data_IF_362930578218
#
_entry.id   IF_362930578218
#
_cell.length_a   1.000
_cell.length_b   1.000
_cell.length_c   1.000
_cell.angle_alpha   90.00
_cell.angle_beta   90.00
_cell.angle_gamma   90.00
#
_symmetry.space_group_name_H-M   'P 1'
#
loop_
_entity.id
_entity.type
_entity.pdbx_description
1 polymer ?
#
# COMPACT_ATOMS: atom_id res chain seq x y z
N UNK A 1 67.62 23.18 41.70
CA UNK A 1 68.76 22.20 41.73
C UNK A 1 67.62 21.26 40.45
N UNK A 2 68.53 21.05 39.02
CA UNK A 2 67.64 20.38 37.67
C UNK A 2 67.55 18.80 38.71
N UNK A 3 66.22 18.63 38.31
CA UNK A 3 66.08 17.27 38.48
C UNK A 3 67.24 16.31 38.19
N UNK A 4 67.02 15.21 38.56
CA UNK A 4 68.19 14.11 38.14
C UNK A 4 67.11 13.63 37.01
N UNK A 5 68.06 12.83 36.13
CA UNK A 5 67.46 11.63 34.76
C UNK A 5 66.57 10.52 35.77
N UNK A 6 67.09 10.26 36.69
CA UNK A 6 66.44 9.26 37.69
C UNK A 6 64.78 9.54 38.08
N UNK A 7 64.90 11.17 38.39
CA UNK A 7 63.38 11.77 38.76
C UNK A 7 62.62 11.51 37.67
N UNK A 8 63.15 12.21 36.67
CA UNK A 8 62.48 12.11 35.51
C UNK A 8 61.65 11.04 34.98
N UNK A 9 62.43 9.70 34.90
CA UNK A 9 61.92 8.55 34.59
C UNK A 9 61.10 8.19 35.20
N UNK A 10 61.31 8.28 36.61
CA UNK A 10 60.02 7.76 37.66
C UNK A 10 58.98 8.37 37.71
N UNK A 11 58.96 9.44 37.21
CA UNK A 11 57.83 10.54 37.35
C UNK A 11 56.99 10.33 35.71
N UNK A 12 58.34 9.81 34.76
CA UNK A 12 57.36 9.50 34.00
C UNK A 12 56.57 8.18 33.68
N UNK A 13 57.40 7.05 34.30
CA UNK A 13 56.45 6.15 35.06
C UNK A 13 55.23 5.78 35.38
N UNK A 14 55.40 6.74 36.46
CA UNK A 14 54.52 7.26 37.05
C UNK A 14 52.63 7.69 35.92
N UNK A 15 52.92 8.95 35.78
CA UNK A 15 52.36 9.74 34.44
C UNK A 15 51.80 8.19 33.49
N UNK A 16 52.63 7.57 33.07
CA UNK A 16 52.37 6.65 32.06
C UNK A 16 50.89 5.41 33.08
N UNK A 17 51.71 5.06 33.86
CA UNK A 17 50.88 4.16 34.85
C UNK A 17 49.35 4.61 34.75
N UNK A 18 49.52 6.11 35.43
CA UNK A 18 47.82 6.82 35.61
C UNK A 18 47.06 7.13 34.43
N UNK A 19 47.82 7.25 33.28
CA UNK A 19 47.14 7.58 31.79
C UNK A 19 46.52 6.06 31.37
N UNK A 20 47.39 4.84 31.70
CA UNK A 20 46.70 3.41 31.28
C UNK A 20 45.19 3.41 32.59
N UNK A 21 45.72 3.32 33.41
CA UNK A 21 44.11 3.39 34.17
C UNK A 21 43.16 4.66 34.28
N UNK A 22 43.95 5.74 33.47
CA UNK A 22 42.50 6.56 33.26
C UNK A 22 41.52 5.56 32.01
N UNK A 23 42.45 5.18 30.91
CA UNK A 23 42.26 4.67 29.46
C UNK A 23 41.16 3.63 30.18
N UNK A 24 41.62 2.26 30.97
CA UNK A 24 40.60 1.46 31.15
C UNK A 24 39.77 1.53 31.93
N UNK A 25 39.45 2.65 32.87
CA UNK A 25 38.32 3.51 33.39
C UNK A 25 37.14 3.79 32.43
N UNK A 26 37.68 4.32 31.59
CA UNK A 26 37.07 4.81 30.55
C UNK A 26 36.12 3.86 29.60
N UNK A 27 37.12 2.83 29.34
CA UNK A 27 36.84 2.01 28.45
C UNK A 27 35.70 1.31 29.19
N UNK A 28 36.43 0.54 30.22
CA UNK A 28 35.59 -0.04 31.62
C UNK A 28 33.84 1.03 31.73
N UNK A 29 33.90 2.17 31.71
CA UNK A 29 32.45 3.07 31.94
C UNK A 29 31.70 3.21 30.67
N UNK A 30 32.38 3.15 29.47
CA UNK A 30 31.56 2.96 28.27
C UNK A 30 31.14 1.80 27.68
N UNK A 31 31.92 0.48 28.26
CA UNK A 31 31.13 -0.74 28.16
C UNK A 31 29.95 -1.16 28.85
N UNK A 32 30.48 -0.84 30.36
CA UNK A 32 29.14 -0.78 31.77
C UNK A 32 27.69 -0.03 30.67
N UNK A 33 28.53 1.16 29.87
CA UNK A 33 27.31 2.23 29.19
C UNK A 33 26.26 1.50 28.37
N UNK A 34 26.93 0.89 27.06
CA UNK A 34 26.82 0.33 26.22
C UNK A 34 25.98 -0.82 26.95
N UNK A 35 26.76 -1.63 27.30
CA UNK A 35 25.66 -2.72 28.29
C UNK A 35 24.89 -2.47 28.49
N UNK A 36 24.18 -1.36 29.64
CA UNK A 36 23.17 -1.17 30.02
C UNK A 36 21.76 -1.11 28.84
N UNK A 37 22.21 -0.12 27.73
CA UNK A 37 21.57 0.18 26.22
C UNK A 37 20.97 -0.93 25.73
N UNK A 38 21.92 -1.93 26.17
CA UNK A 38 21.84 -3.12 25.27
C UNK A 38 20.64 -4.28 26.15
N UNK A 39 20.96 -3.99 26.96
CA UNK A 39 20.03 -4.73 27.52
C UNK A 39 18.60 -4.29 28.20
N UNK A 40 18.71 -2.63 28.06
CA UNK A 40 17.03 -1.61 27.98
C UNK A 40 16.62 -2.69 26.58
N UNK A 41 16.91 -2.22 25.60
CA UNK A 41 16.71 -2.71 24.03
C UNK A 41 16.06 -4.21 23.97
N UNK A 42 16.82 -4.85 24.88
CA UNK A 42 17.02 -6.63 24.81
C UNK A 42 15.12 -6.53 25.70
N UNK A 43 15.15 -5.59 26.71
CA UNK A 43 13.93 -5.85 27.76
C UNK A 43 12.83 -5.13 26.89
N UNK A 44 12.77 -4.47 26.16
CA UNK A 44 12.21 -3.84 25.12
C UNK A 44 11.56 -4.84 24.13
N UNK A 45 12.01 -4.97 23.41
CA UNK A 45 12.52 -6.52 22.69
C UNK A 45 11.48 -7.45 23.05
N UNK A 46 11.95 -8.21 24.23
CA UNK A 46 10.92 -8.84 24.75
C UNK A 46 9.26 -8.52 25.56
N UNK A 47 9.29 -7.11 25.63
CA UNK A 47 8.17 -6.40 25.72
C UNK A 47 7.17 -6.78 24.57
N UNK A 48 7.98 -5.92 23.60
CA UNK A 48 7.35 -6.08 22.36
C UNK A 48 6.84 -7.92 22.02
N UNK A 49 7.68 -8.38 21.66
CA UNK A 49 7.27 -9.74 21.46
C UNK A 49 6.55 -10.73 22.52
N UNK A 50 6.21 -10.37 23.71
CA UNK A 50 5.16 -10.92 24.70
C UNK A 50 3.58 -10.19 23.94
N UNK A 51 3.71 -8.82 23.94
CA UNK A 51 2.56 -8.18 23.06
C UNK A 51 1.74 -8.45 21.90
N UNK A 52 2.54 -9.06 21.32
CA UNK A 52 2.59 -9.65 19.74
C UNK A 52 2.37 -11.34 20.04
N UNK A 53 2.57 -12.05 21.20
CA UNK A 53 2.24 -13.23 21.38
C UNK A 53 0.75 -13.48 21.97
N UNK A 54 0.31 -12.36 22.52
CA UNK A 54 -1.02 -12.28 23.30
C UNK A 54 -1.68 -11.61 22.26
N UNK A 55 -1.50 -10.76 21.44
CA UNK A 55 -2.79 -9.98 20.41
C UNK A 55 -2.57 -10.06 19.24
N UNK A 56 -1.33 -10.79 18.53
CA UNK A 56 -1.58 -10.85 17.36
C UNK A 56 -1.35 -9.40 16.23
N UNK A 57 -1.18 -8.39 16.86
CA UNK A 57 -0.88 -6.86 16.55
C UNK A 57 -0.55 -7.44 14.88
N UNK A 58 0.77 -7.73 14.76
CA UNK A 58 1.18 -7.41 13.46
C UNK A 58 0.80 -8.29 12.42
N UNK A 59 -0.40 -9.38 12.63
CA UNK A 59 -0.60 -10.07 11.44
C UNK A 59 -1.72 -9.47 10.80
N UNK A 60 -1.13 -10.06 9.21
CA UNK A 60 -1.84 -9.61 8.17
C UNK A 60 -1.92 -10.81 7.41
N UNK A 61 -3.23 -11.12 6.94
CA UNK A 61 -3.54 -12.55 6.50
C UNK A 61 -3.21 -12.24 4.75
N UNK A 62 -3.39 -11.35 4.30
CA UNK A 62 -3.12 -10.77 2.54
C UNK A 62 -1.58 -10.75 2.72
N UNK A 63 -0.87 -10.13 3.54
CA UNK A 63 0.60 -10.46 3.61
C UNK A 63 1.04 -11.62 4.28
N UNK A 64 0.58 -12.79 4.60
CA UNK A 64 0.84 -13.79 4.48
C UNK A 64 0.39 -14.49 3.28
N UNK A 65 -0.41 -14.29 2.70
CA UNK A 65 -0.76 -14.62 1.02
C UNK A 65 -0.23 -14.19 0.29
N UNK A 66 0.87 -13.15 0.15
CA UNK A 66 1.80 -12.75 -0.65
C UNK A 66 1.10 -12.00 -1.80
N UNK A 67 0.34 -10.65 -0.95
CA UNK A 67 -0.34 -9.73 -1.74
C UNK A 67 0.88 -8.75 -2.33
N UNK A 68 1.77 -8.28 -1.63
CA UNK A 68 2.66 -7.12 -1.77
C UNK A 68 2.45 -6.20 -3.26
N UNK A 69 2.97 -7.25 -4.07
CA UNK A 69 3.11 -6.71 -5.62
C UNK A 69 2.10 -7.63 -6.43
N UNK A 70 1.02 -8.41 -5.98
CA UNK A 70 0.47 -9.24 -6.75
C UNK A 70 -1.14 -8.84 -7.77
N UNK A 71 -0.93 -8.14 -8.66
CA UNK A 71 -2.09 -7.46 -9.21
C UNK A 71 -3.18 -8.39 -9.48
N UNK A 72 -2.77 -9.33 -9.72
CA UNK A 72 -4.16 -10.39 -9.58
C UNK A 72 -4.98 -10.82 -8.39
N UNK A 73 -4.03 -10.81 -7.90
CA UNK A 73 -4.72 -10.83 -6.33
C UNK A 73 -5.53 -9.53 -5.89
N UNK A 74 -4.74 -8.78 -5.84
CA UNK A 74 -5.37 -7.42 -5.83
C UNK A 74 -6.77 -6.96 -6.45
N UNK A 75 -6.76 -7.98 -7.66
CA UNK A 75 -7.89 -7.74 -8.91
C UNK A 75 -9.40 -8.37 -7.99
N UNK A 76 -8.38 -9.30 -7.64
CA UNK A 76 -9.90 -10.52 -7.45
C UNK A 76 -10.45 -9.99 -6.18
N UNK A 77 -9.29 -9.44 -5.11
CA UNK A 77 -10.03 -8.90 -3.93
C UNK A 77 -10.67 -7.52 -4.14
N UNK A 78 -10.70 -6.48 -4.86
CA UNK A 78 -11.28 -5.35 -5.17
C UNK A 78 -12.63 -6.02 -6.20
N UNK A 79 -12.65 -6.82 -6.81
CA UNK A 79 -13.53 -7.11 -7.36
C UNK A 79 -14.63 -8.48 -6.36
N UNK A 80 -14.13 -8.82 -5.27
CA UNK A 80 -15.02 -9.17 -4.54
C UNK A 80 -15.47 -7.93 -3.54
N UNK A 81 -14.74 -6.94 -3.50
CA UNK A 81 -15.98 -5.88 -3.16
C UNK A 81 -16.61 -5.40 -3.76
N UNK A 82 -16.35 -4.86 -4.33
CA UNK A 82 -17.45 -4.57 -5.59
C UNK A 82 -18.41 -4.89 -6.10
N UNK A 83 -18.74 -6.57 -5.86
CA UNK A 83 -19.92 -7.49 -6.40
C UNK A 83 -20.82 -7.64 -5.49
N UNK A 84 -22.07 -7.07 -5.47
CA UNK A 84 -23.66 -7.17 -4.57
C UNK A 84 -23.42 -8.48 -3.96
N UNK A 85 -23.38 -9.01 -4.65
CA UNK A 85 -23.65 -11.00 -4.49
C UNK A 85 -22.39 -11.58 -3.61
N UNK A 86 -21.37 -11.02 -3.51
CA UNK A 86 -20.02 -11.52 -3.25
C UNK A 86 -20.37 -12.12 -1.70
N UNK A 87 -19.17 -12.81 -1.12
CA UNK A 87 -19.64 -13.38 0.40
C UNK A 87 -19.08 -12.41 1.05
N UNK A 88 -19.08 -11.08 1.21
CA UNK A 88 -18.85 -10.01 1.93
C UNK A 88 -20.21 -9.68 2.33
N UNK A 89 -21.07 -9.86 1.89
CA UNK A 89 -22.53 -9.74 2.25
C UNK A 89 -23.13 -8.44 2.84
N UNK A 90 -22.28 -7.62 1.80
CA UNK A 90 -22.55 -6.06 2.30
C UNK A 90 -23.28 -5.74 1.24
N UNK A 91 -24.24 -5.95 0.29
CA UNK A 91 -24.87 -5.55 -0.75
C UNK A 91 -23.70 -4.88 -1.71
N UNK A 92 -24.21 -3.73 -2.35
CA UNK A 92 -23.26 -2.86 -3.18
C UNK A 92 -22.96 -1.83 -2.31
N UNK A 93 -22.61 -1.74 -1.14
CA UNK A 93 -21.97 -0.45 -0.11
C UNK A 93 -20.69 -0.36 -0.54
N UNK A 94 -20.01 -0.88 -0.82
CA UNK A 94 -18.66 -0.62 -1.01
C UNK A 94 -18.35 -0.04 -2.44
N UNK A 95 -18.98 -0.37 -3.48
CA UNK A 95 -19.32 -0.08 -5.14
C UNK A 95 -20.11 1.18 -4.77
N UNK A 96 -21.02 1.71 -4.06
CA UNK A 96 -21.61 3.11 -3.71
C UNK A 96 -20.64 3.59 -3.22
N UNK A 97 -19.95 3.00 -2.20
CA UNK A 97 -18.84 4.32 -1.36
C UNK A 97 -18.01 4.74 -2.73
N UNK A 98 -17.11 3.63 -3.64
CA UNK A 98 -16.61 4.31 -4.89
C UNK A 98 -17.21 5.16 -5.97
N UNK A 99 -18.56 4.64 -5.87
CA UNK A 99 -19.45 5.51 -7.03
C UNK A 99 -19.28 7.26 -6.85
N UNK A 100 -19.63 7.40 -5.62
CA UNK A 100 -19.40 8.74 -4.76
C UNK A 100 -18.26 9.28 -4.91
N UNK A 101 -17.09 8.43 -4.22
CA UNK A 101 -15.60 9.09 -4.78
C UNK A 101 -15.86 9.35 -5.83
N UNK A 102 -15.96 8.92 -7.02
CA UNK A 102 -15.47 9.36 -8.34
C UNK A 102 -16.60 9.81 -8.60
N UNK A 103 -17.89 10.25 -7.75
CA UNK A 103 -18.78 11.46 -8.19
C UNK A 103 -19.38 10.89 -9.76
N UNK A 104 -19.65 9.80 -10.17
CA UNK A 104 -20.33 9.24 -10.93
C UNK A 104 -21.81 9.09 -10.75
N UNK A 105 -22.52 9.36 -11.63
CA UNK A 105 -23.88 9.55 -11.88
C UNK A 105 -24.61 8.31 -10.82
N UNK A 106 -25.53 8.82 -10.00
CA UNK A 106 -26.64 7.89 -8.87
C UNK A 106 -26.98 6.92 -9.47
N UNK A 107 -27.36 6.93 -10.52
CA UNK A 107 -28.92 6.42 -11.37
C UNK A 107 -27.89 4.74 -11.33
N UNK A 108 -26.29 4.61 -11.66
CA UNK A 108 -25.52 3.63 -11.48
C UNK A 108 -26.03 2.54 -10.33
N UNK A 109 -26.70 3.32 -9.04
CA UNK A 109 -26.77 2.44 -8.41
C UNK A 109 -28.49 1.87 -8.16
N UNK A 110 -29.03 2.57 -9.33
CA UNK A 110 -30.36 1.68 -8.87
C UNK A 110 -30.79 0.00 -9.50
N UNK A 111 -30.11 -0.29 -8.60
CA UNK A 111 -30.51 -1.86 -8.57
C UNK A 111 -29.44 -2.60 -8.49
N UNK A 112 -29.31 -4.09 -7.85
CA UNK A 112 -28.29 -4.85 -7.70
C UNK A 112 -27.49 -5.73 -9.01
N UNK A 113 -28.13 -5.59 -10.54
CA UNK A 113 -28.00 -6.59 -11.13
C UNK A 113 -26.88 -6.37 -11.90
N UNK A 114 -26.10 -5.28 -11.93
CA UNK A 114 -24.85 -5.51 -12.40
C UNK A 114 -23.92 -6.65 -12.18
N UNK A 115 -22.88 -7.17 -12.88
CA UNK A 115 -22.19 -7.92 -12.83
C UNK A 115 -20.55 -7.82 -12.97
N UNK A 116 -20.48 -8.40 -11.46
CA UNK A 116 -18.33 -8.09 -11.70
C UNK A 116 -17.66 -9.06 -12.22
N UNK A 117 -16.48 -9.16 -13.34
CA UNK A 117 -15.80 -9.52 -14.15
C UNK A 117 -14.40 -9.60 -13.55
N UNK A 118 -13.67 -10.57 -13.64
CA UNK A 118 -11.84 -10.45 -13.69
C UNK A 118 -11.68 -10.90 -14.85
N UNK A 119 -10.41 -10.40 -15.57
CA UNK A 119 -9.73 -11.28 -16.49
C UNK A 119 -10.47 -11.23 -18.24
N UNK A 120 -10.95 -10.02 -18.32
CA UNK A 120 -12.20 -10.44 -19.17
C UNK A 120 -10.84 -10.28 -20.79
N UNK A 121 -10.86 -11.06 -21.43
CA UNK A 121 -10.41 -10.98 -22.75
C UNK A 121 -11.13 -9.94 -23.45
N UNK A 122 -10.29 -8.70 -24.04
CA UNK A 122 -10.56 -8.11 -25.30
C UNK A 122 -9.68 -8.71 -26.44
N UNK A 123 -9.67 -7.93 -27.12
CA UNK A 123 -9.89 -8.19 -28.52
C UNK A 123 -8.04 -7.75 -28.56
N UNK A 124 -7.43 -6.71 -28.27
CA UNK A 124 -6.18 -5.78 -28.05
C UNK A 124 -5.12 -6.27 -26.61
N UNK A 125 -6.09 -6.45 -25.33
CA UNK A 125 -5.74 -6.49 -24.40
C UNK A 125 -6.87 -7.18 -23.23
N UNK A 126 -6.52 -7.24 -21.65
CA UNK A 126 -6.75 -8.35 -20.64
C UNK A 126 -7.44 -7.22 -19.81
N UNK A 127 -8.38 -7.04 -19.58
CA UNK A 127 -8.96 -6.30 -18.63
C UNK A 127 -9.27 -6.50 -17.21
N UNK A 128 -8.57 -6.18 -16.24
CA UNK A 128 -8.39 -6.61 -14.90
C UNK A 128 -9.60 -6.95 -14.14
N UNK A 129 -10.69 -5.64 -14.33
CA UNK A 129 -11.81 -5.66 -13.58
C UNK A 129 -12.62 -5.21 -14.61
N UNK A 130 -14.12 -5.92 -14.81
CA UNK A 130 -15.19 -5.01 -15.53
C UNK A 130 -16.01 -5.39 -14.47
N UNK A 131 -17.24 -3.78 -14.21
CA UNK A 131 -18.02 -3.95 -13.73
C UNK A 131 -19.18 -3.73 -14.79
N UNK A 132 -20.00 -4.49 -15.18
CA UNK A 132 -21.36 -4.40 -16.58
C UNK A 132 -23.02 -4.54 -16.13
N UNK A 133 -23.42 -3.74 -16.54
CA UNK A 133 -25.41 -4.01 -16.69
C UNK A 133 -25.77 -3.85 -17.83
N UNK A 134 -26.29 -5.01 -18.61
CA UNK A 134 -26.52 -4.96 -19.72
C UNK A 134 -28.31 -4.96 -19.82
N UNK A 135 -28.76 -4.77 -18.35
CA UNK A 135 -30.70 -4.46 -18.30
C UNK A 135 -30.85 -3.06 -17.99
N UNK A 136 -32.19 -2.79 -17.93
CA UNK A 136 -32.27 -1.31 -18.21
C UNK A 136 -31.18 -0.93 -17.04
N UNK A 137 -31.10 1.16 -17.28
CA UNK A 137 -29.85 1.63 -17.21
C UNK A 137 -28.62 1.40 -17.53
N UNK A 138 -28.30 0.67 -18.39
CA UNK A 138 -26.41 0.19 -18.83
C UNK A 138 -25.54 1.12 -18.63
N UNK A 139 -24.40 0.06 -18.06
CA UNK A 139 -23.16 0.61 -18.22
C UNK A 139 -22.10 0.22 -18.18
N UNK A 140 -20.61 0.05 -18.36
CA UNK A 140 -19.66 -0.33 -18.27
C UNK A 140 -18.49 0.38 -17.61
N UNK A 141 -18.14 -0.54 -16.35
CA UNK A 141 -16.44 0.28 -16.10
C UNK A 141 -15.62 -0.61 -15.75
N UNK A 142 -14.76 0.15 -16.50
CA UNK A 142 -13.55 -0.95 -16.52
C UNK A 142 -11.89 -0.40 -15.38
N UNK A 143 -11.22 -1.00 -14.94
CA UNK A 143 -10.98 -0.90 -14.09
C UNK A 143 -9.12 -1.24 -14.37
N UNK A 144 -8.56 -0.58 -14.41
CA UNK A 144 -7.17 -1.46 -14.67
C UNK A 144 -6.13 -1.29 -13.77
N UNK A 145 -5.80 -2.16 -12.74
CA UNK A 145 -5.14 -2.44 -11.74
C UNK A 145 -3.73 -2.33 -12.22
N UNK A 146 -2.81 -1.58 -11.66
CA UNK A 146 -1.29 -1.16 -11.16
C UNK A 146 -0.83 -1.38 -9.58
N UNK A 147 -0.16 -2.15 -9.46
CA UNK A 147 0.92 -2.21 -7.99
C UNK A 147 1.78 -1.56 -8.41
N UNK A 148 2.64 -2.33 -9.51
CA UNK A 148 3.84 -1.88 -9.65
C UNK A 148 4.24 -0.47 -10.28
N UNK A 149 4.42 -0.80 -11.81
CA UNK A 149 4.89 0.79 -12.64
C UNK A 149 3.57 0.93 -13.16
N UNK A 150 3.69 2.13 -13.52
CA UNK A 150 2.39 3.12 -14.09
C UNK A 150 2.32 2.28 -15.70
N UNK A 151 1.29 1.93 -16.61
CA UNK A 151 1.37 1.59 -17.53
C UNK A 151 1.70 2.54 -19.18
N UNK A 152 2.18 2.13 -19.96
CA UNK A 152 2.80 2.89 -21.22
C UNK A 152 1.07 3.92 -21.71
N UNK A 153 0.74 5.35 -22.36
CA UNK A 153 -0.26 5.39 -23.23
C UNK A 153 -0.38 4.67 -23.90
N UNK A 154 0.19 3.92 -24.91
CA UNK A 154 -0.26 3.34 -25.88
C UNK A 154 -0.78 1.68 -25.36
N UNK A 155 -0.35 1.39 -24.25
CA UNK A 155 -1.03 0.06 -23.18
C UNK A 155 -2.62 0.71 -23.12
N UNK A 156 -2.63 2.09 -22.51
CA UNK A 156 -3.91 2.45 -22.13
C UNK A 156 -5.20 2.39 -23.28
N UNK A 157 -4.36 3.16 -24.25
CA UNK A 157 -5.23 3.16 -25.29
C UNK A 157 -6.04 1.90 -25.86
N UNK A 158 -5.33 0.68 -25.93
CA UNK A 158 -5.25 -0.51 -25.93
C UNK A 158 -7.18 -0.95 -25.25
N UNK A 159 -6.87 -0.28 -24.52
CA UNK A 159 -7.74 -1.01 -23.08
C UNK A 159 -9.12 -0.27 -23.11
N UNK A 160 -9.01 0.94 -23.61
CA UNK A 160 -9.97 1.81 -24.61
C UNK A 160 -10.47 1.38 -25.61
N UNK A 161 -9.76 1.35 -26.67
CA UNK A 161 -10.67 0.36 -27.82
C UNK A 161 -11.41 -0.80 -27.09
N UNK A 162 -10.86 -1.68 -26.74
CA UNK A 162 -11.50 -2.75 -26.04
C UNK A 162 -13.21 -2.71 -25.00
N UNK A 163 -12.82 -1.39 -24.51
CA UNK A 163 -14.20 -0.70 -23.62
C UNK A 163 -14.80 -0.36 -24.74
N UNK A 164 -14.48 0.33 -25.84
CA UNK A 164 -15.62 1.14 -26.39
C UNK A 164 -16.06 0.17 -27.49
N UNK A 165 -15.29 -1.18 -27.98
CA UNK A 165 -15.99 -2.11 -28.39
C UNK A 165 -16.83 -2.82 -27.72
N UNK A 166 -16.77 -3.03 -26.49
CA UNK A 166 -17.64 -3.84 -25.29
C UNK A 166 -18.83 -2.93 -25.12
N UNK A 167 -18.73 -2.03 -24.74
CA UNK A 167 -19.95 -0.91 -24.33
C UNK A 167 -20.94 -0.65 -25.72
N UNK A 168 -20.30 -0.92 -26.98
CA UNK A 168 -20.89 -0.86 -28.49
C UNK A 168 -21.68 -2.39 -28.87
N UNK A 169 -21.17 -3.24 -28.18
CA UNK A 169 -21.62 -4.67 -28.32
C UNK A 169 -22.97 -4.85 -27.71
N UNK A 170 -23.20 -3.75 -26.61
CA UNK A 170 -23.93 -3.96 -25.39
C UNK A 170 -25.08 -2.76 -25.31
N UNK A 171 -25.11 -1.81 -26.67
CA UNK A 171 -25.62 -0.86 -27.07
C UNK A 171 -25.27 -0.14 -25.53
N UNK A 172 -24.08 0.41 -24.62
CA UNK A 172 -24.33 0.94 -24.08
C UNK A 172 -23.58 2.35 -24.45
N UNK A 173 -24.22 3.89 -23.77
CA UNK A 173 -24.34 5.09 -24.22
C UNK A 173 -23.15 5.46 -23.86
N UNK A 174 -22.30 6.12 -24.79
CA UNK A 174 -21.02 7.04 -24.68
C UNK A 174 -20.74 7.80 -23.20
N UNK A 175 -22.20 8.13 -22.53
CA UNK A 175 -21.98 8.73 -21.20
C UNK A 175 -21.80 7.70 -20.13
N UNK A 176 -22.15 7.05 -20.08
CA UNK A 176 -22.33 5.62 -19.28
C UNK A 176 -20.97 4.68 -19.61
N UNK A 177 -19.96 4.86 -20.42
CA UNK A 177 -18.65 4.57 -20.55
C UNK A 177 -17.37 4.99 -19.39
N UNK A 178 -17.14 4.06 -18.34
CA UNK A 178 -16.26 4.47 -17.98
C UNK A 178 -14.55 3.73 -17.28
N UNK A 179 -13.82 4.36 -17.51
CA UNK A 179 -12.48 3.74 -17.07
C UNK A 179 -11.33 4.39 -16.61
N UNK A 180 -11.08 3.44 -15.37
CA UNK A 180 -10.30 3.83 -14.22
C UNK A 180 -8.90 2.99 -14.43
N UNK A 181 -7.95 4.05 -14.40
CA UNK A 181 -6.70 3.19 -13.89
C UNK A 181 -6.24 3.34 -12.47
N UNK A 182 -6.19 2.47 -11.72
CA UNK A 182 -5.51 2.47 -10.47
C UNK A 182 -4.59 2.20 -10.49
N UNK A 183 -3.54 3.20 -9.80
CA UNK A 183 -2.07 3.50 -9.77
C UNK A 183 -1.39 3.00 -8.72
N UNK A 184 -0.43 3.58 -8.04
CA UNK A 184 0.26 3.79 -7.15
C UNK A 184 0.91 5.23 -7.27
N UNK A 185 1.69 5.31 -8.89
CA UNK A 185 2.03 6.74 -9.49
C UNK A 185 1.13 7.25 -9.77
N UNK A 186 0.81 8.40 -9.49
CA UNK A 186 0.18 9.33 -10.21
C UNK A 186 0.27 9.37 -11.54
N UNK A 187 -0.72 8.84 -12.43
CA UNK A 187 -0.41 8.70 -13.77
C UNK A 187 -1.20 9.51 -14.50
N UNK A 188 -1.55 10.92 -14.15
CA UNK A 188 -2.63 12.07 -14.92
C UNK A 188 -1.80 12.11 -16.29
N UNK A 189 -0.74 12.38 -16.46
CA UNK A 189 0.06 12.37 -18.01
C UNK A 189 -0.28 10.98 -18.69
N UNK A 190 -0.73 10.29 -18.29
CA UNK A 190 -0.99 8.67 -19.00
C UNK A 190 -1.88 8.59 -19.21
N UNK A 191 -3.17 9.06 -18.42
CA UNK A 191 -4.72 8.90 -18.67
C UNK A 191 -5.07 10.61 -19.60
N UNK A 192 -4.15 11.56 -19.85
CA UNK A 192 -4.61 12.70 -20.33
C UNK A 192 -4.80 12.37 -21.87
N UNK A 193 -6.01 12.82 -22.29
CA UNK A 193 -6.76 12.81 -23.58
C UNK A 193 -6.99 11.43 -23.98
N UNK A 194 -6.90 9.94 -23.02
CA UNK A 194 -8.02 8.98 -23.00
C UNK A 194 -9.35 9.28 -22.31
N UNK A 195 -10.57 8.36 -22.23
CA UNK A 195 -11.06 8.22 -21.46
C UNK A 195 -10.95 7.54 -20.06
N UNK A 196 -9.88 7.18 -19.75
CA UNK A 196 -9.59 6.62 -18.64
C UNK A 196 -9.49 7.47 -17.11
N UNK A 197 -9.65 7.84 -16.35
CA UNK A 197 -9.58 8.65 -15.87
C UNK A 197 -8.37 7.66 -13.98
N UNK A 198 -7.64 8.82 -13.79
CA UNK A 198 -6.55 8.30 -12.37
C UNK A 198 -7.21 7.81 -11.45
N UNK A 199 -6.77 6.81 -10.72
CA UNK A 199 -6.87 6.56 -9.47
C UNK A 199 -5.80 6.59 -8.28
N UNK A 200 -6.02 7.21 -7.51
CA UNK A 200 -4.59 6.98 -6.88
C UNK A 200 -5.00 5.75 -5.58
N UNK A 201 -4.37 4.68 -4.85
CA UNK A 201 -4.29 3.58 -4.12
C UNK A 201 -5.09 3.88 -2.72
N UNK A 202 -4.75 5.44 -2.46
CA UNK A 202 -5.21 6.04 -1.18
C UNK A 202 -6.70 7.00 -1.55
N UNK A 203 -7.37 6.66 -2.30
CA UNK A 203 -8.65 6.59 -2.57
C UNK A 203 -9.53 5.30 -2.45
N UNK A 204 -8.79 3.87 -2.98
CA UNK A 204 -9.28 2.91 -1.77
C UNK A 204 -9.10 2.59 -0.69
N UNK A 205 -7.88 3.64 -0.23
CA UNK A 205 -8.00 3.24 1.57
C UNK A 205 -8.85 4.13 1.81
N UNK A 206 -9.32 5.15 1.00
CA UNK A 206 -10.75 5.93 1.83
C UNK A 206 -11.35 5.28 1.81
N UNK A 207 -12.38 4.51 0.77
CA UNK A 207 -13.31 4.19 0.26
C UNK A 207 -13.25 2.84 0.88
N UNK A 208 -11.76 1.89 1.52
CA UNK A 208 -12.25 0.82 2.38
C UNK A 208 -12.33 1.09 4.43
N UNK A 209 -12.18 2.28 4.50
CA UNK A 209 -12.11 3.18 5.66
C UNK A 209 -13.77 3.18 5.32
N UNK A 210 -14.46 3.85 4.68
CA UNK A 210 -15.54 4.17 5.20
C UNK A 210 -16.62 2.67 4.68
N UNK A 211 -16.08 1.94 4.19
CA UNK A 211 -16.75 0.58 3.88
C UNK A 211 -16.67 -0.09 5.28
N UNK A 212 -15.15 -0.22 6.58
CA UNK A 212 -15.20 -1.03 7.10
C UNK A 212 -16.45 0.16 8.60
N UNK A 213 -16.26 1.16 8.05
CA UNK A 213 -16.97 2.17 9.30
C UNK A 213 -18.48 1.92 8.83
N UNK A 214 -18.82 1.66 7.72
CA UNK A 214 -20.34 1.42 7.48
C UNK A 214 -20.97 -0.36 7.55
N UNK A 215 -20.25 -0.89 7.42
CA UNK A 215 -20.02 -2.26 7.02
C UNK A 215 -20.92 -2.88 8.47
N UNK A 216 -22.41 -3.56 7.80
CA UNK A 216 -22.73 -3.81 10.00
C UNK A 216 -22.36 -5.34 9.95
N UNK A 217 -21.41 -6.12 9.34
CA UNK A 217 -20.98 -7.37 9.70
C UNK A 217 -19.06 -7.41 9.98
N UNK A 218 -19.33 -7.20 11.29
CA UNK A 218 -18.07 -7.63 11.71
C UNK A 218 -16.56 -8.39 10.74
N UNK A 219 -16.66 -9.61 10.51
CA UNK A 219 -16.00 -10.18 9.67
C UNK A 219 -15.80 -9.40 8.67
N UNK A 220 -16.78 -8.75 7.82
CA UNK A 220 -16.06 -7.62 6.66
C UNK A 220 -15.75 -6.58 7.18
N UNK A 221 -15.68 -6.05 8.36
CA UNK A 221 -14.75 -4.84 8.67
C UNK A 221 -13.49 -5.65 9.12
N UNK A 222 -13.46 -6.63 9.85
CA UNK A 222 -12.13 -6.90 9.69
C UNK A 222 -11.42 -7.30 8.55
N UNK A 223 -12.18 -7.63 7.49
CA UNK A 223 -11.85 -8.29 6.51
C UNK A 223 -11.22 -7.21 5.35
N UNK A 224 -11.68 -6.15 5.47
CA UNK A 224 -11.56 -4.50 5.27
C UNK A 224 -10.39 -3.75 5.45
N UNK A 225 -10.06 -4.26 6.92
CA UNK A 225 -9.14 -3.61 8.01
C UNK A 225 -7.69 -4.27 7.81
N UNK A 226 -7.86 -5.73 7.26
CA UNK A 226 -6.77 -6.52 7.06
C UNK A 226 -5.93 -5.99 5.13
N UNK A 227 -7.11 -5.39 4.52
CA UNK A 227 -7.11 -5.03 2.90
C UNK A 227 -6.35 -3.58 3.06
N UNK A 228 -6.67 -2.86 3.74
CA UNK A 228 -6.19 -1.94 3.96
C UNK A 228 -5.48 -1.68 4.66
N UNK A 229 -4.60 -1.64 5.28
CA UNK A 229 -3.25 -2.38 6.53
C UNK A 229 -2.30 -2.70 4.80
N UNK A 230 -2.57 -3.98 4.23
CA UNK A 230 -2.09 -4.24 3.31
C UNK A 230 -1.42 -3.33 2.60
N UNK A 231 -2.50 -2.74 1.72
CA UNK A 231 -2.28 -1.27 0.89
C UNK A 231 -1.20 -0.31 1.37
N UNK A 232 -1.26 -0.02 2.28
CA UNK A 232 -1.00 1.16 3.32
C UNK A 232 0.59 0.68 3.62
N UNK A 233 0.85 -0.63 3.97
CA UNK A 233 1.90 -0.93 3.77
C UNK A 233 2.68 -1.41 2.53
N UNK A 234 2.45 -1.64 1.84
CA UNK A 234 2.71 -2.65 0.76
C UNK A 234 2.77 -1.61 -0.44
N UNK A 235 1.73 -1.05 -0.70
CA UNK A 235 1.08 -0.14 -1.71
C UNK A 235 2.17 0.91 -1.39
N UNK A 236 1.61 1.51 -0.46
CA UNK A 236 1.93 3.13 -0.06
C UNK A 236 3.23 3.80 0.37
N UNK A 237 3.22 2.99 1.87
CA UNK A 237 4.23 2.67 2.66
C UNK A 237 5.78 2.72 1.99
N UNK A 238 6.08 1.56 1.20
CA UNK A 238 7.32 1.27 -0.15
C UNK A 238 8.09 2.80 -0.48
N UNK A 239 6.69 2.89 -1.05
CA UNK A 239 6.92 4.48 -2.01
C UNK A 239 7.59 5.52 -1.06
N UNK A 240 7.17 5.68 -0.13
CA UNK A 240 8.16 6.57 1.09
C UNK A 240 9.32 6.48 0.80
N UNK A 241 9.40 5.21 1.21
CA UNK A 241 11.25 5.36 1.50
C UNK A 241 11.79 4.99 0.36
N UNK A 242 10.98 4.68 -0.94
CA UNK A 242 12.35 4.81 -2.41
C UNK A 242 12.38 6.21 -2.60
N UNK A 243 11.53 6.94 -2.69
CA UNK A 243 11.13 8.69 -2.66
C UNK A 243 12.30 9.45 -1.71
N UNK A 244 12.19 9.06 -0.56
CA UNK A 244 13.48 9.90 -0.01
C UNK A 244 14.41 9.45 0.34
N UNK A 245 14.65 7.72 -0.28
CA UNK A 245 16.30 7.54 -0.13
C UNK A 245 16.54 8.08 -1.80
N UNK A 246 15.96 8.55 -3.04
CA UNK A 246 16.50 8.75 -4.25
C UNK A 246 16.58 10.19 -3.91
N UNK A 247 15.88 11.09 -3.13
CA UNK A 247 16.11 12.53 -3.07
C UNK A 247 17.31 12.84 -2.27
N UNK A 248 17.41 12.22 -1.06
CA UNK A 248 18.45 12.12 -0.95
C UNK A 248 20.00 11.91 -1.55
N UNK A 249 20.02 10.54 -2.45
CA UNK A 249 20.76 10.76 -3.13
C UNK A 249 21.31 11.74 -4.21
N UNK A 250 20.05 12.18 -4.64
CA UNK A 250 20.39 13.80 -5.88
C UNK A 250 20.28 14.78 -4.78
N UNK A 251 20.27 15.07 -3.69
CA UNK A 251 20.99 15.76 -2.79
C UNK A 251 22.69 15.90 -2.76
N UNK A 252 22.74 14.65 -3.05
CA UNK A 252 24.72 14.30 -2.48
C UNK A 252 25.19 14.17 -3.47
N UNK A 253 24.64 14.56 -5.14
CA UNK A 253 25.52 14.82 -5.98
C UNK A 253 25.28 16.12 -6.63
#
# INVERSE_FOLDING_TARGET
MPETALQLVSRFKRTLSSFVELEDKYYSSLLAENEKYINQFIEMLKGVREKQRKNAEEINILDILGFTYDEMKHSKFLAWLLDPTETHAQKDLFFSIFIREKRLPVEILDGPDFCVKKEVSGDESRIDIEIIRKTMNRFIIHIENKVGMKPTKEQLKREEVDLIKRAESFGINEKRRWGFLLSKENATDVVEGTMFSWVGWDTMVRCLNDFARMAEAEKTKWVAEQYKECIENNIIRINKSIKEDRDEENERT
#
